data_IF_499178801522
#
_entry.id   IF_499178801522
#
_cell.length_a   1.000
_cell.length_b   1.000
_cell.length_c   1.000
_cell.angle_alpha   90.00
_cell.angle_beta   90.00
_cell.angle_gamma   90.00
#
_symmetry.space_group_name_H-M   'P 1'
#
loop_
_entity.id
_entity.type
_entity.pdbx_description
1 polymer ?
#
# COMPACT_ATOMS: atom_id res chain seq x y z
N UNK A 1 -4.75 -8.62 15.18
CA UNK A 1 -4.07 -9.68 14.63
C UNK A 1 -3.97 -10.85 15.48
N UNK A 2 -4.13 -12.35 15.29
CA UNK A 2 -4.03 -13.45 16.67
C UNK A 2 -2.08 -13.30 15.83
N UNK A 3 -1.37 -14.03 16.95
CA UNK A 3 -0.26 -14.67 16.87
C UNK A 3 -0.20 -15.21 15.59
N UNK A 4 1.29 -15.47 15.09
CA UNK A 4 1.52 -16.24 13.96
C UNK A 4 2.70 -16.94 14.14
N UNK A 5 2.65 -18.27 14.07
CA UNK A 5 4.06 -19.02 14.43
C UNK A 5 5.41 -18.39 13.25
N UNK A 6 6.43 -18.17 14.29
CA UNK A 6 7.40 -17.49 13.31
C UNK A 6 7.21 -16.27 12.60
N UNK A 7 6.39 -15.34 13.15
CA UNK A 7 5.91 -13.84 13.01
C UNK A 7 6.36 -12.87 14.09
N UNK A 8 7.03 -12.19 13.91
CA UNK A 8 7.39 -11.16 15.12
C UNK A 8 5.98 -10.09 14.70
N UNK A 9 5.46 -9.92 15.79
CA UNK A 9 4.12 -8.31 15.36
C UNK A 9 4.66 -7.38 16.14
N UNK A 10 4.08 -6.35 15.69
CA UNK A 10 4.19 -5.09 16.40
C UNK A 10 2.94 -4.76 16.11
N UNK A 11 2.14 -4.11 16.80
CA UNK A 11 1.02 -3.31 16.88
C UNK A 11 1.34 -1.75 17.33
N UNK A 12 1.76 -1.26 15.78
CA UNK A 12 1.89 0.22 16.00
C UNK A 12 1.41 1.17 14.75
N UNK A 13 1.36 2.11 15.01
CA UNK A 13 0.92 3.30 14.21
C UNK A 13 2.30 3.50 12.87
N UNK A 14 2.02 3.29 11.65
CA UNK A 14 3.32 3.43 10.39
C UNK A 14 3.49 5.02 10.24
N UNK A 15 2.92 5.46 11.02
CA UNK A 15 2.95 7.52 10.74
C UNK A 15 3.88 7.44 12.04
N UNK A 16 3.96 6.84 13.03
CA UNK A 16 4.79 7.09 14.09
C UNK A 16 6.64 6.40 14.15
N UNK A 17 7.27 7.65 14.27
CA UNK A 17 8.52 7.31 15.12
C UNK A 17 8.67 6.15 15.56
N UNK A 18 8.01 5.76 17.10
CA UNK A 18 8.42 4.81 17.83
C UNK A 18 7.95 3.22 17.34
N UNK A 19 7.14 3.89 16.02
CA UNK A 19 6.89 2.32 15.52
C UNK A 19 8.39 1.82 14.27
N UNK A 20 9.26 2.69 14.31
CA UNK A 20 10.21 2.66 13.19
C UNK A 20 11.16 2.35 13.85
N UNK A 21 10.96 2.92 15.52
CA UNK A 21 12.61 2.49 16.30
C UNK A 21 12.12 1.31 16.25
N UNK A 22 10.67 0.62 17.18
CA UNK A 22 10.65 -0.49 17.04
C UNK A 22 10.51 -1.60 16.25
N UNK A 23 10.46 -0.99 15.28
CA UNK A 23 11.30 -2.33 13.77
C UNK A 23 13.06 -2.27 13.86
N UNK A 24 13.26 -1.30 13.92
CA UNK A 24 15.03 -1.21 13.79
C UNK A 24 15.32 -1.85 14.74
N UNK A 25 14.99 -2.07 15.92
CA UNK A 25 15.19 -2.92 17.65
C UNK A 25 15.14 -4.06 17.05
N UNK A 26 13.77 -4.36 16.26
CA UNK A 26 13.73 -6.39 16.13
C UNK A 26 14.99 -6.67 14.79
N UNK A 27 15.10 -5.49 14.34
CA UNK A 27 16.31 -5.98 12.72
C UNK A 27 17.98 -6.02 13.71
N UNK A 28 17.79 -5.98 15.04
CA UNK A 28 19.21 -5.45 15.62
C UNK A 28 19.64 -7.32 15.74
N UNK A 29 21.22 -7.31 15.44
CA UNK A 29 21.59 -8.41 15.59
C UNK A 29 22.46 -8.18 16.92
N UNK A 30 23.18 -9.51 17.11
CA UNK A 30 24.18 -9.87 18.79
C UNK A 30 25.16 -8.79 18.75
N UNK A 31 25.91 -8.98 17.41
CA UNK A 31 26.88 -7.43 17.36
C UNK A 31 26.10 -5.95 17.36
N UNK A 32 24.83 -5.50 17.63
CA UNK A 32 24.36 -4.13 17.45
C UNK A 32 24.55 -3.66 16.33
N UNK A 33 24.67 -4.39 15.17
CA UNK A 33 24.24 -4.32 13.89
C UNK A 33 22.80 -4.18 13.61
N UNK A 34 22.63 -3.47 12.80
CA UNK A 34 21.08 -3.58 12.27
C UNK A 34 21.30 -4.18 11.29
N UNK A 35 20.60 -5.61 10.92
CA UNK A 35 20.07 -6.04 9.93
C UNK A 35 18.70 -5.25 8.96
N UNK A 36 19.09 -5.33 7.62
CA UNK A 36 17.79 -4.60 6.93
C UNK A 36 17.26 -5.56 6.08
N UNK A 37 15.71 -4.97 5.79
CA UNK A 37 14.89 -5.89 4.79
C UNK A 37 15.20 -5.86 3.59
N UNK A 38 15.04 -7.36 3.32
CA UNK A 38 14.85 -7.66 1.46
C UNK A 38 13.86 -7.49 0.89
N UNK A 39 12.59 -7.37 1.61
CA UNK A 39 11.48 -7.26 1.10
C UNK A 39 10.46 -6.17 1.97
N UNK A 40 9.92 -5.30 1.55
CA UNK A 40 8.80 -4.85 2.40
C UNK A 40 7.68 -4.40 1.60
N UNK A 41 6.57 -5.09 2.54
CA UNK A 41 5.17 -5.01 1.62
C UNK A 41 3.99 -4.50 2.30
N UNK A 42 3.34 -3.69 1.39
CA UNK A 42 2.01 -3.12 2.73
C UNK A 42 0.76 -3.30 1.23
N UNK A 43 -0.07 -3.99 1.95
CA UNK A 43 -1.66 -4.65 1.36
C UNK A 43 -2.35 -3.65 2.34
N UNK A 44 -2.00 -2.69 2.79
CA UNK A 44 -2.96 -1.62 3.58
C UNK A 44 -3.89 -0.92 2.19
N UNK A 45 -5.15 -0.93 2.83
CA UNK A 45 -6.12 -0.13 1.93
C UNK A 45 -7.35 0.52 3.10
N UNK A 46 -7.16 1.82 2.72
CA UNK A 46 -8.92 2.86 3.57
C UNK A 46 -9.79 1.86 3.66
N UNK A 47 -10.31 2.55 4.44
CA UNK A 47 -12.03 2.24 4.15
C UNK A 47 -12.71 3.32 2.74
N UNK A 48 -13.18 2.00 2.04
CA UNK A 48 -13.83 3.15 0.58
C UNK A 48 -14.95 4.15 1.07
N UNK A 49 -15.13 5.23 0.70
CA UNK A 49 -15.75 6.28 0.45
C UNK A 49 -16.73 5.97 -0.28
N UNK A 50 -16.21 5.32 -1.68
CA UNK A 50 -16.81 5.60 -2.92
C UNK A 50 -16.39 6.72 -3.59
N UNK A 51 -15.68 8.21 -2.97
CA UNK A 51 -15.47 9.15 -3.74
C UNK A 51 -13.85 8.76 -4.25
N UNK A 52 -13.73 8.68 -5.31
CA UNK A 52 -12.54 8.33 -5.93
C UNK A 52 -11.39 9.17 -5.38
N UNK A 53 -11.51 10.49 -5.53
CA UNK A 53 -10.48 11.16 -5.26
C UNK A 53 -9.90 11.32 -3.90
N UNK A 54 -10.59 11.02 -3.29
CA UNK A 54 -10.55 11.01 -1.72
C UNK A 54 -9.82 9.33 -1.36
N UNK A 55 -10.59 8.81 -2.03
CA UNK A 55 -9.98 7.07 -1.22
C UNK A 55 -8.36 7.00 -2.02
N UNK A 56 -8.54 7.51 -3.47
CA UNK A 56 -7.19 7.65 -3.93
C UNK A 56 -6.06 8.74 -3.38
N UNK A 57 -6.22 9.61 -2.76
CA UNK A 57 -5.64 10.78 -1.53
C UNK A 57 -5.11 10.15 -0.79
N UNK A 58 -6.28 9.15 0.30
CA UNK A 58 -5.63 8.43 1.21
C UNK A 58 -4.80 7.45 1.06
N UNK A 59 -4.90 6.73 -0.16
CA UNK A 59 -4.17 5.41 -0.31
C UNK A 59 -3.30 5.67 -0.47
N UNK A 60 -2.72 6.80 -1.32
CA UNK A 60 -1.70 7.52 -1.51
C UNK A 60 -0.84 7.46 -0.60
N UNK A 61 -1.34 8.90 0.58
CA UNK A 61 -0.55 8.96 2.00
C UNK A 61 -0.31 7.60 2.47
N UNK A 62 -0.97 6.44 2.47
CA UNK A 62 -0.71 5.24 3.27
C UNK A 62 0.79 4.35 2.27
N UNK A 63 0.83 4.56 1.14
CA UNK A 63 1.93 4.25 0.48
C UNK A 63 3.44 5.28 0.86
N UNK A 64 2.93 6.40 1.27
CA UNK A 64 3.79 7.15 1.29
C UNK A 64 4.64 6.86 2.72
N UNK A 65 3.69 6.80 3.90
CA UNK A 65 4.03 6.45 4.99
C UNK A 65 4.66 5.07 5.13
N UNK A 66 4.23 4.06 4.15
CA UNK A 66 5.20 2.69 4.00
C UNK A 66 6.32 3.09 3.51
N UNK A 67 6.53 4.07 2.31
CA UNK A 67 7.67 4.51 1.98
C UNK A 67 8.58 5.07 2.95
N UNK A 68 7.89 5.40 4.20
CA UNK A 68 8.90 6.44 5.08
C UNK A 68 9.49 5.71 5.81
N UNK A 69 8.96 4.25 6.28
CA UNK A 69 9.62 2.92 6.55
C UNK A 69 10.78 2.32 6.29
N UNK A 70 10.45 1.83 4.90
CA UNK A 70 11.29 1.21 3.88
C UNK A 70 12.72 1.91 3.91
N UNK A 71 12.64 3.40 3.61
CA UNK A 71 13.95 4.43 3.72
C UNK A 71 14.99 4.21 4.74
N UNK A 72 14.34 3.46 5.91
CA UNK A 72 15.08 2.98 6.99
C UNK A 72 15.45 1.94 7.05
N UNK A 73 14.82 0.80 6.88
CA UNK A 73 14.53 -0.65 6.99
C UNK A 73 15.24 -1.35 5.73
N UNK A 74 14.61 -1.29 4.57
CA UNK A 74 15.25 -1.48 3.57
C UNK A 74 16.90 -1.73 2.97
N UNK A 75 17.29 -2.91 2.54
CA UNK A 75 18.82 -2.89 2.23
C UNK A 75 18.99 -2.43 0.94
N UNK A 76 20.01 -2.18 0.67
CA UNK A 76 20.38 -1.78 -0.87
C UNK A 76 19.80 -2.74 -1.80
N UNK A 77 19.52 -2.54 -3.18
CA UNK A 77 19.03 -3.37 -3.92
C UNK A 77 17.56 -4.16 -3.23
N UNK A 78 17.05 -4.10 -2.57
CA UNK A 78 16.16 -4.71 -1.86
C UNK A 78 14.48 -3.79 -2.98
N UNK A 79 13.45 -4.85 -2.40
CA UNK A 79 12.17 -4.60 -2.82
C UNK A 79 11.30 -4.11 -2.30
N UNK A 80 10.44 -3.60 -2.81
CA UNK A 80 8.63 -2.91 -1.89
C UNK A 80 7.77 -3.27 -3.03
N UNK A 81 6.89 -3.62 -2.40
CA UNK A 81 5.23 -3.91 -2.93
C UNK A 81 4.09 -3.62 -2.38
N UNK A 82 3.57 -2.43 -3.01
CA UNK A 82 2.47 -1.76 -2.35
C UNK A 82 1.05 -2.08 -2.60
N UNK A 83 -0.08 -2.44 -2.03
CA UNK A 83 -1.18 -2.09 -2.74
C UNK A 83 -1.89 -0.25 -3.02
N UNK A 84 -2.05 0.05 -4.10
CA UNK A 84 -2.31 1.37 -4.65
C UNK A 84 -3.72 1.31 -5.39
N UNK A 85 -4.36 2.13 -5.42
CA UNK A 85 -5.75 2.55 -6.24
C UNK A 85 -5.46 3.35 -7.47
N UNK A 86 -5.08 2.70 -8.74
CA UNK A 86 -4.86 2.81 -10.06
C UNK A 86 -5.93 4.03 -10.50
N UNK A 87 -5.91 5.17 -10.31
CA UNK A 87 -7.37 6.37 -10.87
C UNK A 87 -5.89 7.31 -11.34
N UNK A 88 -6.81 8.46 -11.70
CA UNK A 88 -6.14 9.70 -12.56
C UNK A 88 -4.72 9.86 -12.50
N UNK A 89 -4.74 10.53 -11.21
CA UNK A 89 -3.51 11.26 -10.90
C UNK A 89 -2.49 10.38 -9.81
N UNK A 90 -2.48 9.22 -10.14
CA UNK A 90 -1.05 8.44 -9.64
C UNK A 90 -0.19 8.79 -10.13
N UNK A 91 0.37 9.49 -10.89
CA UNK A 91 1.52 9.49 -11.65
C UNK A 91 2.47 10.08 -10.89
N UNK A 92 2.36 11.23 -9.80
CA UNK A 92 2.90 11.77 -8.73
C UNK A 92 3.18 10.49 -8.00
N UNK A 93 2.89 9.72 -7.43
CA UNK A 93 3.08 8.59 -6.30
C UNK A 93 4.29 7.53 -7.54
N UNK A 94 4.45 7.74 -8.68
CA UNK A 94 5.15 6.95 -9.51
C UNK A 94 6.04 7.64 -9.52
N UNK A 95 6.15 9.43 -9.67
CA UNK A 95 7.61 10.01 -9.48
C UNK A 95 8.20 9.99 -8.28
N UNK A 96 7.10 10.43 -7.10
CA UNK A 96 8.26 9.90 -5.66
C UNK A 96 8.59 9.04 -5.67
N UNK A 97 7.99 7.47 -6.03
CA UNK A 97 8.71 5.96 -5.65
C UNK A 97 9.69 5.71 -6.76
N UNK A 98 10.00 6.27 -8.22
CA UNK A 98 11.32 6.66 -9.25
C UNK A 98 12.90 7.27 -8.41
N UNK A 99 12.22 8.13 -7.20
CA UNK A 99 13.53 8.89 -6.52
C UNK A 99 14.59 7.62 -5.98
N UNK A 100 13.96 6.51 -5.60
CA UNK A 100 14.56 5.57 -4.18
C UNK A 100 14.26 4.25 -5.18
N UNK A 101 13.99 3.90 -6.35
CA UNK A 101 14.20 2.64 -6.63
C UNK A 101 13.70 2.64 -8.46
N UNK A 102 15.26 1.91 -9.21
CA UNK A 102 15.47 1.94 -10.88
C UNK A 102 14.17 1.21 -11.52
N UNK A 103 13.60 0.51 -10.71
CA UNK A 103 12.78 0.17 -11.85
C UNK A 103 11.27 -0.13 -10.64
N UNK A 104 10.09 0.29 -11.29
CA UNK A 104 9.09 0.31 -10.90
C UNK A 104 8.11 0.05 -11.78
N UNK A 105 7.36 -0.67 -11.54
CA UNK A 105 5.81 -1.62 -12.48
C UNK A 105 4.22 -1.65 -11.89
N UNK A 106 3.51 -1.35 -12.75
CA UNK A 106 2.24 -1.44 -11.43
C UNK A 106 2.33 -3.40 -12.15
N UNK A 107 1.61 -3.85 -11.06
CA UNK A 107 1.18 -5.18 -11.49
C UNK A 107 -0.25 -5.66 -11.14
N UNK A 108 -1.36 -6.45 -11.99
CA UNK A 108 -2.59 -6.39 -11.23
C UNK A 108 -2.69 -8.21 -11.12
N UNK A 109 -2.91 -9.01 -10.63
CA UNK A 109 -2.61 -10.25 -10.47
C UNK A 109 -3.89 -10.69 -10.67
N UNK A 110 -3.80 -12.02 -11.08
CA UNK A 110 -5.24 -12.65 -11.29
C UNK A 110 -6.26 -13.15 -10.41
N UNK A 111 -5.81 -13.19 -8.74
CA UNK A 111 -6.58 -13.06 -7.98
C UNK A 111 -7.21 -11.80 -6.94
N UNK A 112 -6.76 -10.82 -8.23
CA UNK A 112 -7.35 -9.20 -8.19
C UNK A 112 -8.63 -8.89 -8.80
N UNK A 113 -9.48 -8.66 -8.37
CA UNK A 113 -10.92 -8.63 -9.10
C UNK A 113 -10.57 -7.89 -10.13
N UNK A 114 -11.28 -7.71 -11.70
CA UNK A 114 -10.62 -6.77 -12.55
C UNK A 114 -11.53 -6.01 -13.01
N UNK A 115 -12.48 -5.57 -12.28
CA UNK A 115 -13.54 -4.65 -11.63
C UNK A 115 -13.07 -3.49 -10.61
N UNK A 116 -12.34 -3.62 -10.21
CA UNK A 116 -11.57 -2.86 -8.74
C UNK A 116 -10.84 -2.30 -9.51
N UNK A 117 -10.29 -0.48 -8.56
CA UNK A 117 -9.16 0.37 -9.21
C UNK A 117 -7.98 -0.23 -8.24
N UNK A 118 -8.00 -0.91 -7.45
CA UNK A 118 -6.67 -1.82 -6.77
C UNK A 118 -6.13 -2.23 -7.67
N UNK A 119 -4.68 -2.34 -7.51
CA UNK A 119 -3.83 -2.74 -8.50
C UNK A 119 -2.14 -2.42 -7.40
N UNK A 120 -1.16 -3.39 -7.75
CA UNK A 120 0.09 -3.35 -6.81
C UNK A 120 1.22 -2.54 -7.62
N UNK A 121 1.50 -1.65 -6.61
CA UNK A 121 3.05 -0.98 -6.86
C UNK A 121 4.43 -2.20 -7.05
N UNK A 122 5.21 -2.61 -7.81
CA UNK A 122 6.34 -3.65 -7.37
C UNK A 122 7.84 -2.19 -7.97
N UNK A 123 8.25 -1.87 -6.49
CA UNK A 123 9.32 -1.57 -6.75
C UNK A 123 10.51 -2.08 -6.33
N UNK A 124 11.83 -2.09 -7.28
CA UNK A 124 12.81 -2.77 -7.45
C UNK A 124 14.18 -2.14 -7.44
N UNK A 125 15.26 -2.66 -6.72
CA UNK A 125 15.93 -2.20 -6.83
C UNK A 125 16.31 -0.64 -6.28
N UNK A 126 16.13 -1.12 -4.85
CA UNK A 126 16.08 0.56 -3.90
C UNK A 126 17.88 0.80 -3.89
N UNK A 127 17.86 2.17 -3.95
CA UNK A 127 18.90 3.11 -3.78
C UNK A 127 18.47 3.98 -2.91
N UNK A 128 19.42 5.14 -2.33
CA UNK A 128 18.96 6.23 -1.90
C UNK A 128 19.95 7.43 -2.66
N UNK A 129 19.16 8.41 -3.49
CA UNK A 129 19.71 9.55 -3.86
C UNK A 129 20.70 9.85 -3.24
N UNK A 130 22.16 10.47 -3.94
CA UNK A 130 23.31 10.68 -3.75
C UNK A 130 22.87 12.25 -2.61
N UNK A 131 23.65 12.03 -1.43
CA UNK A 131 23.31 13.21 -0.31
C UNK A 131 21.83 13.12 0.54
N UNK A 132 20.74 12.69 0.02
CA UNK A 132 19.56 12.25 0.80
C UNK A 132 20.18 11.14 2.18
N UNK A 133 19.52 12.03 3.20
CA UNK A 133 19.59 11.05 4.90
C UNK A 133 18.00 11.01 4.67
N UNK A 134 17.63 9.60 4.98
CA UNK A 134 16.52 9.31 5.55
C UNK A 134 16.06 10.18 6.88
N UNK A 135 14.87 11.26 7.39
CA UNK A 135 14.64 11.70 8.45
C UNK A 135 13.27 10.87 9.19
N UNK A 136 13.57 10.63 9.73
CA UNK A 136 12.72 9.87 11.01
C UNK A 136 11.55 10.92 11.58
N UNK A 137 12.07 11.96 11.76
CA UNK A 137 10.98 13.32 12.68
C UNK A 137 10.49 14.04 11.11
N UNK A 138 11.29 13.85 10.05
CA UNK A 138 10.44 14.94 8.90
C UNK A 138 10.03 13.95 7.59
N UNK A 139 8.84 13.36 7.84
CA UNK A 139 8.47 12.08 7.17
C UNK A 139 8.71 12.18 5.39
N UNK A 140 9.15 12.04 4.28
CA UNK A 140 9.16 12.08 3.23
C UNK A 140 7.98 12.98 2.26
N UNK A 141 7.05 12.52 2.99
CA UNK A 141 5.76 13.00 2.54
C UNK A 141 5.52 14.62 2.20
N UNK A 142 6.17 15.47 3.39
CA UNK A 142 5.94 16.56 3.64
C UNK A 142 7.53 17.55 3.10
N UNK A 143 8.35 16.59 2.91
CA UNK A 143 9.55 17.36 2.21
C UNK A 143 9.43 17.68 1.22
N UNK A 144 8.70 16.24 -0.06
CA UNK A 144 8.84 16.32 -1.47
C UNK A 144 7.61 17.03 -2.16
N UNK A 145 6.15 17.35 -1.07
CA UNK A 145 5.99 18.40 -1.29
C UNK A 145 6.29 19.87 -2.02
N UNK A 146 7.41 20.46 -0.96
CA UNK A 146 8.18 21.54 -0.81
C UNK A 146 9.06 21.56 -2.28
N UNK A 147 9.28 20.05 -2.31
CA UNK A 147 10.31 20.01 -3.60
C UNK A 147 9.85 19.93 -4.66
N UNK A 148 8.44 20.08 -4.81
CA UNK A 148 7.71 19.60 -6.49
C UNK A 148 7.31 21.41 -6.81
N UNK A 149 7.45 22.08 -6.04
CA UNK A 149 7.16 23.73 -6.51
C UNK A 149 8.20 24.35 -7.34
N UNK A 150 9.13 23.41 -7.47
CA UNK A 150 9.91 24.05 -8.46
C UNK A 150 10.38 22.33 -9.70
N UNK A 151 9.83 21.98 -10.36
CA UNK A 151 10.30 20.93 -11.39
C UNK A 151 9.28 20.67 -12.28
N UNK A 152 9.73 20.62 -13.34
CA UNK A 152 8.46 20.31 -14.60
C UNK A 152 8.34 18.96 -14.40
N UNK A 153 6.46 18.65 -14.56
CA UNK A 153 6.41 17.70 -14.61
C UNK A 153 7.06 16.51 -15.55
N UNK A 154 7.83 15.81 -15.42
CA UNK A 154 8.00 15.00 -16.13
C UNK A 154 7.10 13.34 -16.27
N UNK A 155 6.14 13.69 -17.56
CA UNK A 155 5.53 12.44 -17.51
C UNK A 155 6.38 11.37 -17.92
N UNK A 156 6.37 10.24 -17.49
CA UNK A 156 6.40 8.61 -17.98
C UNK A 156 5.45 7.58 -17.47
N UNK A 157 5.54 6.73 -18.33
CA UNK A 157 4.54 5.32 -18.56
C UNK A 157 5.31 4.31 -17.73
N UNK A 158 4.54 4.59 -16.66
CA UNK A 158 5.19 3.12 -15.61
C UNK A 158 4.19 1.83 -16.57
N UNK A 159 5.17 0.95 -16.55
CA UNK A 159 4.49 -0.54 -17.53
C UNK A 159 3.40 -0.89 -16.32
N UNK A 160 2.73 -1.84 -16.88
CA UNK A 160 1.71 -2.52 -15.85
C UNK A 160 1.94 -4.16 -16.98
N UNK A 161 1.96 -5.28 -16.05
CA UNK A 161 2.20 -6.33 -16.02
C UNK A 161 1.33 -7.03 -15.40
N UNK A 162 0.42 -7.85 -16.32
CA UNK A 162 -0.10 -8.94 -16.01
C UNK A 162 0.84 -10.12 -15.07
N UNK A 163 0.27 -10.25 -14.03
CA UNK A 163 1.16 -11.15 -12.98
C UNK A 163 0.30 -12.75 -12.78
N UNK A 164 1.32 -13.44 -12.36
CA UNK A 164 0.23 -15.13 -12.30
C UNK A 164 0.38 -15.84 -13.12
N UNK A 165 0.50 -17.74 -12.51
CA UNK A 165 0.12 -18.62 -13.20
C UNK A 165 -0.90 -18.39 -14.25
N UNK A 166 -0.82 -19.22 -15.42
CA UNK A 166 -1.63 -19.21 -16.28
C UNK A 166 -3.07 -20.26 -15.33
N UNK A 167 -2.32 -21.12 -14.92
CA UNK A 167 -3.30 -22.46 -13.67
C UNK A 167 -3.74 -21.73 -12.77
N UNK A 168 -3.56 -20.31 -12.45
CA UNK A 168 -3.81 -19.38 -11.05
C UNK A 168 -5.39 -19.55 -11.03
N UNK A 169 -5.81 -19.12 -9.31
CA UNK A 169 -6.96 -19.06 -9.09
C UNK A 169 -7.86 -17.50 -9.62
N UNK A 170 -8.73 -17.07 -10.36
CA UNK A 170 -9.59 -16.25 -11.02
C UNK A 170 -10.46 -15.45 -10.40
N UNK A 171 -9.82 -14.25 -10.10
CA UNK A 171 -11.43 -13.47 -8.89
C UNK A 171 -12.66 -12.95 -9.11
N UNK A 172 -12.61 -13.65 -10.79
CA UNK A 172 -14.03 -13.59 -11.48
C UNK A 172 -14.69 -15.08 -11.94
N UNK A 173 -14.10 -16.19 -11.56
CA UNK A 173 -14.68 -17.24 -11.39
C UNK A 173 -14.86 -18.44 -10.18
N UNK A 174 -15.31 -18.87 -10.40
CA UNK A 174 -15.97 -19.70 -9.47
C UNK A 174 -15.66 -21.09 -9.39
N UNK A 175 -15.24 -21.73 -8.41
CA UNK A 175 -14.49 -23.25 -8.20
C UNK A 175 -14.80 -23.87 -7.70
N UNK A 176 -14.96 -25.33 -8.03
CA UNK A 176 -15.56 -26.27 -6.80
C UNK A 176 -14.82 -26.54 -5.86
N UNK A 177 -15.83 -27.24 -4.50
CA UNK A 177 -14.96 -27.23 -3.54
C UNK A 177 -14.37 -28.54 -3.12
N UNK A 178 -13.28 -28.60 -3.13
CA UNK A 178 -12.64 -29.77 -2.74
C UNK A 178 -12.72 -30.53 -1.39
N UNK A 179 -13.29 -29.70 -0.58
CA UNK A 179 -13.08 -29.93 1.40
C UNK A 179 -14.33 -29.43 1.57
N UNK A 180 -15.18 -29.95 2.86
CA UNK A 180 -16.00 -29.46 2.90
C UNK A 180 -15.82 -27.90 3.62
N UNK A 181 -17.00 -27.09 3.31
CA UNK A 181 -17.00 -25.68 3.74
C UNK A 181 -16.85 -25.41 4.90
N UNK A 182 -15.86 -24.42 5.19
CA UNK A 182 -15.81 -23.83 6.34
C UNK A 182 -16.10 -22.53 6.52
N UNK A 183 -16.93 -22.01 7.65
CA UNK A 183 -17.33 -20.58 7.72
C UNK A 183 -15.82 -19.66 8.16
N UNK A 184 -16.05 -18.81 7.27
CA UNK A 184 -15.03 -17.85 7.67
C UNK A 184 -15.08 -17.32 9.12
N UNK A 185 -13.65 -17.42 9.54
CA UNK A 185 -13.75 -16.85 11.55
C UNK A 185 -14.22 -15.24 11.41
N UNK A 186 -13.53 -15.04 10.09
CA UNK A 186 -14.23 -13.04 10.42
C UNK A 186 -15.45 -12.96 9.18
N UNK A 187 -16.53 -12.75 9.32
CA UNK A 187 -17.34 -12.61 8.22
C UNK A 187 -16.77 -11.40 7.57
N UNK A 188 -17.39 -10.97 6.23
CA UNK A 188 -16.57 -9.49 5.88
C UNK A 188 -17.30 -8.77 6.63
N UNK A 189 -16.46 -7.39 6.95
CA UNK A 189 -17.13 -5.83 7.24
C UNK A 189 -18.08 -5.33 6.57
N UNK A 190 -19.16 -5.23 7.05
CA UNK A 190 -20.22 -4.52 7.15
C UNK A 190 -19.18 -3.12 5.86
N UNK A 191 -19.98 -2.76 4.06
CA UNK A 191 -19.31 -1.74 3.93
C UNK A 191 -19.88 -0.23 4.53
N UNK A 192 -19.33 0.48 4.79
CA UNK A 192 -19.44 2.14 5.39
C UNK A 192 -20.81 2.77 4.84
N UNK A 193 -21.35 2.61 3.53
CA UNK A 193 -22.32 2.40 2.65
C UNK A 193 -23.64 1.75 3.05
N UNK A 194 -23.23 1.05 3.78
CA UNK A 194 -24.42 -0.24 3.85
C UNK A 194 -25.62 0.56 4.34
N UNK A 195 -25.70 1.22 5.62
CA UNK A 195 -26.71 2.07 6.37
C UNK A 195 -27.26 3.20 5.23
N UNK A 196 -26.40 3.39 4.31
CA UNK A 196 -27.18 4.58 3.27
C UNK A 196 -27.84 4.06 2.38
N UNK A 197 -27.08 2.80 2.03
CA UNK A 197 -27.97 2.11 1.03
C UNK A 197 -29.18 1.43 1.64
N UNK A 198 -29.26 0.93 3.00
CA UNK A 198 -30.66 0.70 3.14
C UNK A 198 -31.74 1.73 3.50
N UNK A 199 -31.08 2.66 3.59
CA UNK A 199 -31.86 4.12 4.04
C UNK A 199 -32.99 4.69 2.81
N UNK A 200 -31.99 4.20 1.51
CA UNK A 200 -31.73 4.62 0.48
C UNK A 200 -33.13 3.66 -0.39
N UNK A 201 -33.08 2.86 0.39
CA UNK A 201 -34.07 1.50 -0.05
C UNK A 201 -35.04 1.38 0.73
N UNK A 202 -35.00 2.01 1.79
CA UNK A 202 -36.39 2.52 2.45
C UNK A 202 -37.29 4.26 2.22
N UNK A 203 -36.33 4.42 1.34
CA UNK A 203 -36.70 6.04 0.96
C UNK A 203 -36.72 6.90 2.18
N UNK A 204 -35.56 6.73 2.96
CA UNK A 204 -35.37 7.25 4.55
C UNK A 204 -34.10 7.82 4.41
N UNK A 205 -33.19 8.72 3.79
CA UNK A 205 -32.54 8.81 3.01
C UNK A 205 -33.28 10.28 3.58
N UNK A 206 -31.76 11.28 4.41
CA UNK A 206 -31.91 12.75 4.79
C UNK A 206 -32.05 13.64 3.41
N UNK A 207 -33.06 14.19 3.03
CA UNK A 207 -32.66 15.09 2.15
C UNK A 207 -32.01 16.15 3.04
N UNK A 208 -31.14 16.41 2.11
CA UNK A 208 -30.71 17.69 2.77
C UNK A 208 -31.00 19.12 2.40
N UNK A 209 -31.34 19.11 3.20
CA UNK A 209 -32.18 20.93 3.31
C UNK A 209 -30.77 21.56 2.72
N UNK A 210 -30.69 22.16 1.44
CA UNK A 210 -29.66 23.37 1.32
C UNK A 210 -30.22 25.14 1.60
#
# INVERSE_FOLDING_TARGET
MAPLPGVEQIKGDITKRSTIEEILDRFKTSDEKINKADLVICDGAPDVTGLHDIDEFVQGNLVLAALNICLHVLCENGNFVSKIFRTKNIDLLYQQLKLFFDDVVIAKPRSSRNSSVESFIVCRQFHLPDNFIPNIDEPFIYTYERTLTNQEKSSFVVPFIACGSLDGFDSDKTYPLEQEYIEPIQPPIHPAYEEACALKKTKKLPISSS
#
